data_IF_601981484897
#
_entry.id   IF_601981484897
#
_cell.length_a   1.000
_cell.length_b   1.000
_cell.length_c   1.000
_cell.angle_alpha   90.00
_cell.angle_beta   90.00
_cell.angle_gamma   90.00
#
_symmetry.space_group_name_H-M   'P 1'
#
loop_
_entity.id
_entity.type
_entity.pdbx_description
1 polymer ?
#
# COMPACT_ATOMS: atom_id res chain seq x y z
N UNK A 1 8.33 3.96 22.95
CA UNK A 1 9.03 2.71 23.14
C UNK A 1 8.39 1.79 22.03
N UNK A 2 8.77 1.39 20.69
CA UNK A 2 8.50 0.28 20.22
C UNK A 2 8.30 -0.61 20.80
N UNK A 3 6.95 -1.39 20.43
CA UNK A 3 6.52 -2.77 20.81
C UNK A 3 7.01 -3.24 19.32
N UNK A 4 7.54 -4.54 19.21
CA UNK A 4 7.79 -5.36 18.29
C UNK A 4 9.32 -5.20 17.76
N UNK A 5 9.90 -5.75 17.88
CA UNK A 5 11.18 -6.23 16.69
C UNK A 5 12.05 -7.76 16.94
N UNK A 6 11.80 -8.77 16.06
CA UNK A 6 13.07 -8.73 15.14
C UNK A 6 12.53 -9.23 13.92
N UNK A 7 12.10 -8.00 12.60
CA UNK A 7 12.23 -8.56 11.36
C UNK A 7 13.68 -7.38 11.17
N UNK A 8 14.22 -7.96 9.79
CA UNK A 8 15.36 -7.36 9.83
C UNK A 8 15.24 -5.20 8.97
N UNK A 9 15.90 -4.42 8.52
CA UNK A 9 15.67 -3.48 8.35
C UNK A 9 14.75 -3.00 6.95
N UNK A 10 13.30 -2.86 8.55
CA UNK A 10 12.01 -2.07 7.54
C UNK A 10 11.64 -1.17 8.51
N UNK A 11 10.50 -0.19 8.10
CA UNK A 11 10.08 0.93 8.38
C UNK A 11 9.63 0.60 10.38
N UNK A 12 9.49 -0.43 10.35
CA UNK A 12 9.15 -0.70 12.10
C UNK A 12 10.30 -0.63 13.12
N UNK A 13 11.53 -1.23 12.17
CA UNK A 13 12.80 -0.33 12.78
C UNK A 13 12.93 1.11 12.99
N UNK A 14 12.89 2.01 11.90
CA UNK A 14 12.93 2.95 11.75
C UNK A 14 11.86 3.76 11.67
N UNK A 15 10.95 3.97 13.38
CA UNK A 15 10.17 5.05 13.61
C UNK A 15 9.04 5.21 13.30
N UNK A 16 8.58 3.93 12.48
CA UNK A 16 7.50 3.98 12.24
C UNK A 16 6.43 2.81 13.28
N UNK A 17 5.39 3.29 13.69
CA UNK A 17 4.78 1.94 14.47
C UNK A 17 3.65 0.67 13.43
N UNK A 18 3.56 1.54 12.37
CA UNK A 18 2.89 0.22 11.27
C UNK A 18 3.01 0.48 9.97
N UNK A 19 3.11 -0.35 9.53
CA UNK A 19 4.07 -0.51 7.58
C UNK A 19 3.05 -1.63 7.34
N UNK A 20 2.56 -1.62 5.98
CA UNK A 20 1.66 -1.79 4.61
C UNK A 20 2.03 -1.63 3.72
N UNK A 21 2.65 -2.73 3.20
CA UNK A 21 3.33 -2.62 1.50
C UNK A 21 4.00 -4.14 1.22
N UNK A 22 5.10 -3.89 0.63
CA UNK A 22 6.69 -4.37 -0.24
C UNK A 22 7.50 -4.45 0.71
N UNK A 23 8.70 -5.26 1.15
CA UNK A 23 9.82 -5.04 1.08
C UNK A 23 10.90 -5.28 0.21
N UNK A 24 10.86 -4.92 -1.09
CA UNK A 24 11.62 -5.20 -2.32
C UNK A 24 11.39 -4.29 -3.58
N UNK A 25 11.58 -3.48 -4.07
CA UNK A 25 11.39 -2.75 -5.54
C UNK A 25 11.32 -4.13 -6.38
N UNK A 26 11.95 -5.15 -6.58
CA UNK A 26 11.58 -6.15 -7.29
C UNK A 26 10.12 -6.08 -7.80
N UNK A 27 9.16 -6.71 -6.18
CA UNK A 27 8.26 -6.85 -6.21
C UNK A 27 7.33 -5.98 -6.96
N UNK A 28 7.46 -4.57 -5.65
CA UNK A 28 6.95 -3.01 -6.50
C UNK A 28 6.92 -2.88 -8.32
N UNK A 29 7.18 -3.70 -8.81
CA UNK A 29 6.90 -3.55 -10.51
C UNK A 29 5.70 -3.99 -10.99
N UNK A 30 4.97 -5.01 -10.04
CA UNK A 30 3.88 -5.40 -10.19
C UNK A 30 2.68 -5.35 -9.64
N UNK A 31 1.55 -4.18 -10.09
CA UNK A 31 0.26 -4.24 -9.19
C UNK A 31 -0.39 -5.37 -8.23
N UNK A 32 0.16 -6.64 -8.90
CA UNK A 32 -0.74 -7.68 -8.44
C UNK A 32 0.33 -8.63 -7.94
N UNK A 33 1.29 -8.61 -7.27
CA UNK A 33 1.61 -9.07 -6.18
C UNK A 33 0.81 -10.43 -5.19
N UNK A 34 1.93 -11.49 -5.66
CA UNK A 34 1.28 -12.91 -4.61
C UNK A 34 1.29 -12.55 -2.88
N UNK A 35 1.70 -11.48 -1.99
CA UNK A 35 1.78 -11.39 -1.31
C UNK A 35 2.26 -9.98 -0.44
N UNK A 36 1.50 -9.75 0.51
CA UNK A 36 1.55 -8.44 1.03
C UNK A 36 2.21 -8.47 2.81
N UNK A 37 3.02 -7.15 2.77
CA UNK A 37 3.61 -7.54 4.12
C UNK A 37 2.46 -6.06 5.03
N UNK A 38 2.59 -6.78 5.68
CA UNK A 38 1.94 -6.25 7.15
C UNK A 38 2.44 -6.22 8.39
N UNK A 39 3.04 -5.26 9.12
CA UNK A 39 3.76 -5.07 10.43
C UNK A 39 4.55 -6.31 11.05
N UNK A 40 5.63 -6.79 9.77
CA UNK A 40 6.53 -7.66 9.58
C UNK A 40 6.40 -9.04 9.37
N UNK A 41 4.87 -9.30 9.00
CA UNK A 41 4.22 -10.33 8.81
C UNK A 41 3.94 -10.61 6.90
N UNK A 42 4.47 -11.55 6.37
CA UNK A 42 3.84 -11.58 5.15
C UNK A 42 2.84 -12.54 5.11
N UNK A 43 1.87 -12.07 3.89
CA UNK A 43 0.28 -12.64 4.10
C UNK A 43 0.63 -12.87 2.76
N UNK A 44 -0.08 -13.91 1.96
CA UNK A 44 -0.30 -14.47 0.28
C UNK A 44 -1.71 -13.90 -0.01
N UNK A 45 -1.36 -13.23 -1.45
CA UNK A 45 -2.82 -12.26 -1.47
C UNK A 45 -3.72 -14.07 -2.52
N UNK A 46 -4.64 -13.83 -2.71
CA UNK A 46 -5.16 -14.37 -3.92
C UNK A 46 -4.58 -13.52 -5.85
N UNK A 47 -4.61 -14.37 -6.31
CA UNK A 47 -4.51 -14.28 -7.46
C UNK A 47 -5.08 -13.37 -7.96
N UNK A 48 -4.83 -12.08 -8.75
CA UNK A 48 -5.48 -11.27 -9.71
C UNK A 48 -5.87 -9.64 -7.94
N UNK A 49 -5.02 -10.28 -7.10
CA UNK A 49 -4.96 -8.95 -6.50
C UNK A 49 -4.38 -7.58 -6.29
N UNK A 50 -5.17 -6.52 -6.45
CA UNK A 50 -4.62 -5.48 -6.90
C UNK A 50 -4.08 -5.02 -5.45
N UNK A 51 -3.25 -4.55 -5.03
CA UNK A 51 -2.31 -4.03 -4.32
C UNK A 51 -2.65 -2.87 -3.40
N UNK A 52 -2.68 -1.87 -4.65
CA UNK A 52 -2.65 -0.25 -3.90
C UNK A 52 -4.11 -0.15 -3.48
N UNK A 53 -4.95 -1.12 -4.07
CA UNK A 53 -6.28 -0.92 -3.05
C UNK A 53 -6.29 -1.21 -1.02
N UNK A 54 -5.33 -2.17 -1.38
CA UNK A 54 -5.33 -2.76 -0.13
C UNK A 54 -4.44 -1.65 0.89
N UNK A 55 -3.01 -1.48 0.72
CA UNK A 55 -2.73 -0.19 1.10
C UNK A 55 -3.53 1.05 1.49
N UNK A 56 -3.79 1.11 0.62
CA UNK A 56 -5.26 2.27 0.79
C UNK A 56 -6.24 2.74 1.65
N UNK A 57 -7.05 1.32 2.27
CA UNK A 57 -7.85 0.85 2.53
C UNK A 57 -6.86 0.64 4.46
N UNK A 58 -6.20 0.26 4.27
CA UNK A 58 -5.11 -0.09 5.41
C UNK A 58 -4.71 1.33 5.70
N UNK A 59 -4.49 2.21 5.00
CA UNK A 59 -4.16 3.87 5.29
C UNK A 59 -5.17 3.89 6.07
N UNK A 60 -6.51 4.20 5.20
CA UNK A 60 -7.63 4.70 5.81
C UNK A 60 -8.08 3.74 7.38
N UNK A 61 -7.73 3.01 7.22
CA UNK A 61 -8.21 2.19 9.03
C UNK A 61 -7.15 2.37 9.84
N UNK A 62 -6.25 3.04 9.58
CA UNK A 62 -5.32 3.71 10.42
C UNK A 62 -5.04 5.01 10.95
N UNK A 63 -5.79 5.72 9.88
CA UNK A 63 -5.90 7.41 10.22
C UNK A 63 -7.19 7.67 10.73
N UNK A 64 -8.34 6.70 10.49
CA UNK A 64 -9.85 6.32 11.41
C UNK A 64 -9.29 6.11 12.56
N UNK A 65 -8.56 5.31 13.23
CA UNK A 65 -8.22 4.72 14.57
C UNK A 65 -7.39 5.66 14.92
N UNK A 66 -6.74 6.37 14.49
CA UNK A 66 -5.88 7.61 15.35
C UNK A 66 -6.84 8.61 15.39
N UNK A 67 -7.14 9.09 14.61
CA UNK A 67 -8.35 9.92 14.86
C UNK A 67 -9.33 9.68 15.53
N UNK A 68 -9.65 8.91 15.98
CA UNK A 68 -10.82 8.29 16.97
C UNK A 68 -9.93 8.07 18.26
N UNK A 69 -9.05 7.94 18.31
CA UNK A 69 -7.89 7.88 20.01
C UNK A 69 -7.46 8.75 20.22
N UNK A 70 -7.29 10.15 19.36
CA UNK A 70 -7.07 11.62 19.52
C UNK A 70 -5.84 11.18 19.17
N UNK A 71 -5.04 10.56 19.03
CA UNK A 71 -3.32 10.33 18.97
C UNK A 71 -2.89 11.01 17.83
N UNK A 72 -1.83 12.46 17.61
CA UNK A 72 -1.40 12.83 16.94
C UNK A 72 -0.42 11.85 15.58
N UNK A 73 -0.59 11.53 14.37
CA UNK A 73 -0.14 10.51 13.94
C UNK A 73 0.74 11.04 12.53
N UNK A 74 1.76 10.26 12.45
CA UNK A 74 2.63 11.05 11.04
C UNK A 74 1.91 10.02 10.19
N UNK A 75 1.29 9.53 8.87
CA UNK A 75 1.27 8.81 7.88
C UNK A 75 1.90 8.93 6.80
N UNK A 76 3.16 7.85 5.84
CA UNK A 76 3.49 8.42 4.72
C UNK A 76 3.14 7.29 3.81
N UNK A 77 2.87 7.47 2.68
CA UNK A 77 1.75 6.75 1.71
C UNK A 77 2.56 7.10 0.44
N UNK A 78 3.85 5.98 -0.06
CA UNK A 78 4.38 6.44 -1.18
C UNK A 78 3.82 4.85 -2.44
N UNK A 79 3.37 5.75 -3.35
CA UNK A 79 2.21 4.87 -4.30
C UNK A 79 3.20 4.73 -5.39
N UNK A 80 3.26 3.12 -5.98
CA UNK A 80 4.31 2.73 -6.53
C UNK A 80 3.72 3.06 -8.21
N UNK A 81 2.27 3.54 -8.16
CA UNK A 81 1.96 4.43 -9.71
C UNK A 81 2.41 5.54 -9.81
N UNK A 82 3.38 5.87 -10.72
CA UNK A 82 3.03 5.35 -12.21
C UNK A 82 4.32 4.58 -12.63
N UNK A 83 4.69 4.27 -11.36
CA UNK A 83 5.78 3.22 -11.90
C UNK A 83 6.02 2.08 -13.03
N UNK A 84 6.67 2.25 -13.97
CA UNK A 84 6.80 1.44 -14.86
C UNK A 84 5.75 0.09 -16.04
N UNK A 85 5.14 -0.62 -14.88
CA UNK A 85 3.97 -1.32 -15.28
C UNK A 85 3.01 -0.51 -15.60
N UNK A 86 2.84 -0.08 -16.97
CA UNK A 86 1.14 0.43 -17.46
C UNK A 86 0.04 -0.40 -17.16
N UNK A 87 0.14 -1.03 -16.18
CA UNK A 87 -0.98 -2.31 -15.54
C UNK A 87 -2.14 -1.46 -14.97
N UNK A 88 -2.56 -0.19 -15.03
CA UNK A 88 -3.76 0.17 -14.45
C UNK A 88 -5.08 -0.84 -14.73
N UNK A 89 -6.16 -1.08 -13.94
CA UNK A 89 -7.04 -2.03 -14.17
C UNK A 89 -7.82 -0.82 -15.63
N UNK A 90 -8.70 -2.15 -16.08
CA UNK A 90 -9.35 -1.88 -17.28
C UNK A 90 -10.32 -0.29 -17.14
N UNK A 91 -10.92 -0.22 -15.86
CA UNK A 91 -11.82 0.62 -15.25
C UNK A 91 -11.16 1.68 -15.55
N UNK A 92 -9.87 1.90 -14.94
CA UNK A 92 -9.13 3.33 -15.14
C UNK A 92 -8.82 3.82 -16.00
N UNK A 93 -8.90 2.78 -17.20
CA UNK A 93 -8.72 3.68 -18.84
C UNK A 93 -9.89 3.61 -19.22
N UNK A 94 -11.13 3.08 -19.13
CA UNK A 94 -12.12 3.09 -19.73
C UNK A 94 -12.90 4.53 -19.34
N UNK A 95 -12.38 4.96 -17.87
CA UNK A 95 -13.03 6.32 -17.60
C UNK A 95 -12.30 7.78 -18.41
N UNK A 96 -10.87 7.41 -18.55
CA UNK A 96 -10.26 8.49 -19.03
C UNK A 96 -10.47 8.33 -20.52
N UNK A 97 -10.78 7.32 -21.02
CA UNK A 97 -11.50 7.33 -22.56
C UNK A 97 -13.18 7.98 -22.73
N UNK A 98 -13.68 7.82 -21.73
CA UNK A 98 -14.82 8.49 -21.23
C UNK A 98 -14.59 10.25 -21.20
N UNK A 99 -13.87 10.45 -20.64
CA UNK A 99 -13.37 11.85 -20.55
C UNK A 99 -12.73 12.65 -21.77
N UNK A 100 -11.84 11.96 -22.67
CA UNK A 100 -11.36 12.53 -23.60
C UNK A 100 -12.41 12.49 -24.86
N UNK A 101 -13.50 11.47 -25.15
CA UNK A 101 -14.59 11.59 -26.19
C UNK A 101 -15.68 12.27 -25.90
N UNK A 102 -15.69 13.13 -24.17
CA UNK A 102 -16.69 14.37 -24.69
C UNK A 102 -15.59 15.49 -24.72
N UNK A 103 -14.84 15.80 -25.30
CA UNK A 103 -13.72 17.11 -26.18
C UNK A 103 -14.25 16.91 -27.48
#
# INVERSE_FOLDING_TARGET
>A
MSRLNPAGPIPLTHGFDHFSGWKSQRIAHTYYPTSIVRDGKEEKLPSGTYIHDLILDDAFAFIRQEAESGTPFFCYIPTAIPHAAMHAPKELHEKVEDEVSRI
#
